data_IF_821024549932
#
_entry.id   IF_821024549932
#
_cell.length_a   1.000
_cell.length_b   1.000
_cell.length_c   1.000
_cell.angle_alpha   90.00
_cell.angle_beta   90.00
_cell.angle_gamma   90.00
#
_symmetry.space_group_name_H-M   'P 1'
#
loop_
_entity.id
_entity.type
_entity.pdbx_description
1 polymer ?
#
# COMPACT_ATOMS: atom_id res chain seq x y z
N UNK A 1 -12.05 -4.00 8.62
CA UNK A 1 -11.43 -2.53 8.56
C UNK A 1 -9.63 -2.73 7.82
N UNK A 2 -9.83 -1.75 7.07
CA UNK A 2 -7.93 -2.03 6.91
C UNK A 2 -7.02 -0.46 7.43
N UNK A 3 -6.23 -0.85 8.18
CA UNK A 3 -5.15 0.35 8.72
C UNK A 3 -4.03 0.21 7.66
N UNK A 4 -4.10 1.49 7.31
CA UNK A 4 -2.53 1.81 6.70
C UNK A 4 -1.88 3.45 6.99
N UNK A 5 -1.09 3.20 6.97
CA UNK A 5 0.10 5.00 7.54
C UNK A 5 0.03 5.46 5.66
N UNK A 6 0.49 4.72 4.75
CA UNK A 6 0.85 4.97 3.41
C UNK A 6 -0.48 6.22 2.57
N UNK A 7 -0.30 7.19 2.74
CA UNK A 7 -0.51 8.45 1.78
C UNK A 7 -1.08 8.03 0.43
N UNK A 8 -0.31 6.92 0.00
CA UNK A 8 -0.02 6.78 -1.52
C UNK A 8 -1.05 5.96 -2.00
N UNK A 9 -1.47 4.79 -1.12
CA UNK A 9 -2.68 4.03 -1.01
C UNK A 9 -3.71 4.42 -0.43
N UNK A 10 -3.94 5.34 0.23
CA UNK A 10 -5.20 6.12 0.07
C UNK A 10 -5.62 6.81 -0.88
N UNK A 11 -4.53 7.47 -1.62
CA UNK A 11 -5.03 8.29 -2.70
C UNK A 11 -5.22 7.61 -4.39
N UNK A 12 -4.47 6.40 -4.20
CA UNK A 12 -4.90 5.27 -4.91
C UNK A 12 -6.38 4.50 -5.09
N UNK A 13 -6.42 3.89 -3.99
CA UNK A 13 -7.86 3.68 -3.84
C UNK A 13 -8.92 4.41 -4.05
N UNK A 14 -8.91 5.58 -3.13
CA UNK A 14 -9.95 6.89 -3.94
C UNK A 14 -10.12 7.04 -5.15
N UNK A 15 -8.78 7.12 -5.62
CA UNK A 15 -9.30 7.41 -7.48
C UNK A 15 -10.26 6.27 -8.08
N UNK A 16 -11.20 7.25 -8.30
CA UNK A 16 -12.48 6.42 -9.49
C UNK A 16 -12.14 5.63 -10.57
N UNK A 17 -10.50 5.90 -11.50
CA UNK A 17 -9.87 5.85 -12.35
C UNK A 17 -8.53 5.64 -12.33
N UNK A 18 -8.32 4.46 -11.64
CA UNK A 18 -6.72 4.41 -11.69
C UNK A 18 -5.91 3.67 -13.22
N UNK A 19 -4.85 4.64 -13.39
CA UNK A 19 -4.13 4.65 -14.54
C UNK A 19 -3.32 3.33 -14.32
N UNK A 20 -2.96 3.14 -13.28
CA UNK A 20 -1.74 2.07 -12.73
C UNK A 20 -2.36 0.83 -12.84
N UNK A 21 -1.92 -0.34 -13.52
CA UNK A 21 -1.72 -1.28 -13.16
C UNK A 21 -2.33 -2.34 -11.94
N UNK A 22 -1.40 -1.56 -10.95
CA UNK A 22 -1.36 -2.36 -9.54
C UNK A 22 -2.85 -1.42 -8.70
N UNK A 23 -3.01 -0.37 -8.80
CA UNK A 23 -4.03 0.21 -8.26
C UNK A 23 -5.72 -0.42 -8.74
N UNK A 24 -5.49 -0.59 -10.20
CA UNK A 24 -6.65 -1.68 -10.68
C UNK A 24 -6.93 -2.97 -10.06
N UNK A 25 -5.77 -3.92 -10.13
CA UNK A 25 -5.73 -4.90 -9.83
C UNK A 25 -6.47 -4.77 -7.91
N UNK A 26 -5.63 -3.98 -7.21
CA UNK A 26 -5.85 -3.73 -5.72
C UNK A 26 -7.36 -3.45 -5.43
N UNK A 27 -8.18 -2.67 -6.79
CA UNK A 27 -9.17 -2.02 -6.78
C UNK A 27 -10.48 -3.59 -6.98
N UNK A 28 -10.22 -4.49 -7.99
CA UNK A 28 -10.91 -5.05 -8.09
C UNK A 28 -11.19 -6.14 -7.15
N UNK A 29 -9.56 -6.88 -6.71
CA UNK A 29 -9.44 -7.94 -5.38
C UNK A 29 -10.46 -7.59 -4.32
N UNK A 30 -10.47 -5.84 -4.11
CA UNK A 30 -11.33 -5.16 -2.68
C UNK A 30 -12.40 -5.44 -3.19
N UNK A 31 -13.27 -5.25 -4.26
CA UNK A 31 -14.36 -5.13 -4.63
C UNK A 31 -14.99 -6.67 -4.34
N UNK A 32 -13.92 -7.76 -5.19
CA UNK A 32 -14.07 -9.19 -5.37
C UNK A 32 -15.02 -9.90 -4.08
N UNK A 33 -13.82 -8.84 -3.37
CA UNK A 33 -14.30 -9.46 -1.60
C UNK A 33 -15.62 -9.71 -0.84
N UNK A 34 -16.58 -8.44 -1.58
CA UNK A 34 -17.47 -8.49 -1.31
C UNK A 34 -17.95 -8.42 0.05
N UNK A 35 -16.90 -7.63 0.73
CA UNK A 35 -16.84 -6.88 2.03
C UNK A 35 -17.16 -5.68 2.14
N UNK A 36 -17.51 -4.82 2.65
CA UNK A 36 -17.53 -3.15 3.04
C UNK A 36 -16.04 -3.36 3.85
N UNK A 37 -15.84 -2.89 3.29
CA UNK A 37 -14.21 -2.43 3.77
C UNK A 37 -13.92 -1.29 3.93
N UNK A 38 -13.74 -0.85 5.61
CA UNK A 38 -13.84 0.50 5.73
C UNK A 38 -11.97 0.44 6.15
N UNK A 39 -11.67 1.98 5.59
CA UNK A 39 -10.34 2.15 5.18
C UNK A 39 -9.82 3.38 6.53
N UNK A 40 -8.97 2.94 7.51
CA UNK A 40 -8.16 4.38 8.19
C UNK A 40 -6.90 4.73 8.03
N UNK A 41 -6.70 6.27 7.64
CA UNK A 41 -5.24 6.13 7.51
C UNK A 41 -5.16 6.93 8.76
N UNK A 42 -3.59 6.56 9.00
CA UNK A 42 -2.86 6.96 10.00
C UNK A 42 -1.93 7.54 10.16
N UNK A 43 -1.98 9.15 9.33
CA UNK A 43 -0.83 9.48 9.00
C UNK A 43 -0.17 10.79 9.80
N UNK A 44 -0.98 10.59 10.98
CA UNK A 44 -0.52 11.77 12.18
C UNK A 44 0.29 10.81 13.28
N UNK A 45 -0.26 9.85 13.62
CA UNK A 45 -0.28 8.78 14.67
C UNK A 45 1.21 7.73 14.14
N UNK A 46 1.80 7.77 13.40
CA UNK A 46 3.15 7.26 12.47
C UNK A 46 3.80 6.42 13.10
N UNK A 47 3.87 6.76 14.68
CA UNK A 47 5.17 5.91 15.47
C UNK A 47 4.56 5.35 16.89
N UNK A 48 3.24 5.65 16.79
CA UNK A 48 2.84 5.11 18.79
C UNK A 48 1.66 4.24 18.28
N UNK A 49 1.62 3.11 18.51
CA UNK A 49 0.74 2.36 19.90
C UNK A 49 -0.40 1.24 18.26
N UNK A 50 -0.69 1.78 16.97
CA UNK A 50 -0.85 0.39 16.38
C UNK A 50 -0.04 -0.79 15.99
N UNK A 51 0.11 -1.73 17.28
CA UNK A 51 0.69 -2.62 17.25
C UNK A 51 0.70 -3.44 15.65
N UNK A 52 -0.27 -3.83 15.01
CA UNK A 52 -0.50 -4.31 13.92
C UNK A 52 0.15 -3.50 12.41
N UNK A 53 -0.07 -1.75 12.68
CA UNK A 53 0.78 -1.17 11.50
C UNK A 53 2.71 -1.39 11.80
N UNK A 54 2.69 -0.83 12.78
CA UNK A 54 4.25 -1.31 13.73
C UNK A 54 5.11 -3.12 13.22
N UNK A 55 4.35 -3.95 13.38
CA UNK A 55 4.55 -4.93 12.89
C UNK A 55 4.38 -5.24 10.91
N UNK A 56 3.47 -4.63 10.78
CA UNK A 56 3.22 -4.79 9.04
C UNK A 56 5.15 -3.80 8.60
N UNK A 57 5.51 -2.76 9.34
CA UNK A 57 6.30 -2.20 8.94
C UNK A 57 7.80 -2.94 8.92
N UNK A 58 7.83 -3.41 10.44
CA UNK A 58 8.97 -4.52 10.55
C UNK A 58 9.07 -5.33 9.48
N UNK A 59 8.15 -5.82 8.93
CA UNK A 59 7.94 -7.31 8.46
C UNK A 59 8.42 -6.61 6.46
N UNK A 60 8.07 -5.84 6.24
CA UNK A 60 8.74 -4.98 5.18
C UNK A 60 10.00 -4.79 5.11
N UNK A 61 10.71 -3.96 6.06
CA UNK A 61 11.86 -3.99 6.83
C UNK A 61 12.66 -5.37 6.84
N UNK A 62 12.39 -6.31 7.28
CA UNK A 62 12.95 -7.97 6.96
C UNK A 62 12.93 -7.92 5.16
N UNK A 63 11.76 -8.06 4.73
CA UNK A 63 11.65 -8.56 3.54
C UNK A 63 12.50 -7.55 2.49
N UNK A 64 12.53 -6.51 2.51
CA UNK A 64 13.91 -5.14 2.02
C UNK A 64 15.12 -5.65 2.23
N UNK A 65 15.64 -6.00 3.51
CA UNK A 65 17.01 -6.04 3.24
C UNK A 65 17.36 -7.52 3.14
N UNK A 66 16.41 -8.34 2.68
CA UNK A 66 16.74 -9.63 2.09
C UNK A 66 16.47 -9.25 0.78
N UNK A 67 16.22 -8.92 0.18
CA UNK A 67 16.06 -8.52 -1.44
C UNK A 67 17.59 -8.50 -2.05
N UNK A 68 17.61 -9.49 -3.07
CA UNK A 68 18.94 -9.54 -3.74
C UNK A 68 18.87 -8.61 -5.37
N UNK A 69 17.74 -8.32 -5.06
CA UNK A 69 17.87 -7.28 -6.86
C UNK A 69 16.89 -6.37 -6.87
N UNK A 70 17.58 -4.73 -5.60
CA UNK A 70 17.17 -3.61 -5.24
C UNK A 70 17.15 -2.55 -6.26
N UNK A 71 17.60 -3.16 -7.45
CA UNK A 71 17.98 -1.95 -8.34
C UNK A 71 16.75 -1.70 -9.23
N UNK A 72 16.40 -0.61 -9.39
CA UNK A 72 15.43 0.23 -10.31
C UNK A 72 16.53 0.01 -11.46
N UNK A 73 16.54 -1.07 -12.31
CA UNK A 73 17.48 -1.69 -13.72
C UNK A 73 16.75 -0.40 -15.05
N UNK A 74 15.12 0.23 -14.68
CA UNK A 74 14.96 0.58 -16.41
C UNK A 74 13.72 1.80 -15.34
N UNK A 75 13.99 2.99 -14.95
CA UNK A 75 13.30 3.94 -15.12
C UNK A 75 12.51 4.13 -16.86
N UNK A 76 11.91 3.68 -17.41
CA UNK A 76 11.13 3.89 -18.54
C UNK A 76 10.72 5.17 -18.76
N UNK A 77 11.31 6.30 -19.73
CA UNK A 77 10.60 7.34 -19.83
C UNK A 77 9.26 7.02 -20.90
N UNK A 78 8.18 7.49 -20.31
CA UNK A 78 6.98 7.06 -20.93
C UNK A 78 7.46 8.34 -21.56
N UNK A 79 7.58 8.46 -23.09
CA UNK A 79 6.78 8.97 -24.49
C UNK A 79 5.62 9.46 -24.31
#
# INVERSE_FOLDING_TARGET
MIINDSLSILTALKNLWPKNKISQKSQCELIDAQKIIEFMWVGIFIYVGINGNEKADEAVFLATNNLTNNTIDKIGIIQ
#
